data_IF_056852744476
#
_entry.id   IF_056852744476
#
_cell.length_a   1.000
_cell.length_b   1.000
_cell.length_c   1.000
_cell.angle_alpha   90.00
_cell.angle_beta   90.00
_cell.angle_gamma   90.00
#
_symmetry.space_group_name_H-M   'P 1'
#
loop_
_entity.id
_entity.type
_entity.pdbx_description
1 polymer ?
#
# COMPACT_ATOMS: atom_id res chain seq x y z
N UNK A 1 -5.04 -9.75 7.83
CA UNK A 1 -4.31 -10.01 6.27
C UNK A 1 -2.74 -9.57 7.02
N UNK A 2 -1.97 -9.67 6.49
CA UNK A 2 -0.50 -9.49 7.20
C UNK A 2 -0.14 -8.42 6.70
N UNK A 3 0.65 -7.68 7.64
CA UNK A 3 0.97 -6.58 7.36
C UNK A 3 2.38 -6.03 8.18
N UNK A 4 3.02 -5.23 7.60
CA UNK A 4 4.30 -4.90 7.98
C UNK A 4 4.26 -4.29 9.74
N UNK A 5 5.17 -4.37 10.41
CA UNK A 5 4.90 -3.62 11.89
C UNK A 5 5.01 -2.18 11.96
N UNK A 6 4.06 -2.34 12.93
CA UNK A 6 3.61 -0.52 12.88
C UNK A 6 2.22 -0.27 11.98
N UNK A 7 2.29 -0.97 11.03
CA UNK A 7 1.03 -0.63 9.78
C UNK A 7 0.09 -0.86 10.60
N UNK A 8 -0.83 0.26 10.27
CA UNK A 8 -2.19 0.38 10.73
C UNK A 8 -3.18 0.22 9.65
N UNK A 9 -4.45 0.07 9.82
CA UNK A 9 -5.37 -0.50 8.83
C UNK A 9 -6.80 0.16 8.82
N UNK A 10 -7.46 0.89 7.85
CA UNK A 10 -8.58 0.86 8.17
C UNK A 10 -9.51 0.79 7.31
N UNK A 11 -10.22 -0.18 6.95
CA UNK A 11 -10.91 -0.98 6.13
C UNK A 11 -12.24 -0.15 5.66
N UNK A 12 -12.11 0.93 4.70
CA UNK A 12 -13.18 1.58 4.39
C UNK A 12 -14.29 0.63 3.51
N UNK A 13 -13.71 0.42 2.57
CA UNK A 13 -14.99 -0.73 1.73
C UNK A 13 -14.23 -2.14 1.51
N UNK A 14 -15.56 -3.15 1.35
CA UNK A 14 -14.51 -4.59 1.30
C UNK A 14 -15.65 -5.74 1.03
N UNK A 15 -15.40 -6.16 -0.27
CA UNK A 15 -16.38 -7.26 -0.70
C UNK A 15 -15.66 -8.87 -1.02
N UNK A 16 -16.34 -9.09 0.17
CA UNK A 16 -15.46 -10.67 0.19
C UNK A 16 -15.28 -11.28 -0.84
N UNK A 17 -16.23 -11.32 -1.47
CA UNK A 17 -16.85 -12.02 -3.16
C UNK A 17 -15.76 -12.07 -3.60
N UNK A 18 -15.24 -11.03 -3.83
CA UNK A 18 -14.16 -10.41 -5.17
C UNK A 18 -12.99 -10.16 -4.47
N UNK A 19 -13.00 -10.04 -3.45
CA UNK A 19 -11.98 -9.52 -2.80
C UNK A 19 -11.17 -7.89 -3.32
N UNK A 20 -12.13 -7.53 -3.09
CA UNK A 20 -11.96 -5.58 -3.41
C UNK A 20 -12.05 -5.33 -2.44
N UNK A 21 -11.08 -4.76 -2.17
CA UNK A 21 -11.37 -2.84 -1.28
C UNK A 21 -10.76 -2.08 -0.75
N UNK A 22 -11.24 -0.93 -0.35
CA UNK A 22 -10.63 0.32 0.06
C UNK A 22 -9.84 0.46 1.56
N UNK A 23 -8.87 1.07 1.49
CA UNK A 23 -8.41 0.83 3.22
C UNK A 23 -7.21 2.31 2.83
N UNK A 24 -7.12 2.86 4.54
CA UNK A 24 -6.60 4.27 4.70
C UNK A 24 -5.71 3.51 5.36
N UNK A 25 -3.95 3.51 5.07
CA UNK A 25 -3.27 3.01 5.61
C UNK A 25 -2.20 4.04 6.34
N UNK A 26 -1.95 3.77 7.60
CA UNK A 26 -0.77 4.56 8.12
C UNK A 26 -0.09 3.93 8.77
N UNK A 27 1.50 4.03 7.82
CA UNK A 27 2.72 3.96 7.97
C UNK A 27 4.11 4.39 8.80
N UNK A 28 4.11 4.23 10.00
CA UNK A 28 5.32 4.84 10.45
C UNK A 28 6.20 5.45 10.27
N UNK A 29 7.02 6.45 10.54
CA UNK A 29 7.94 6.70 10.27
C UNK A 29 9.27 5.63 9.84
N UNK A 30 10.33 5.61 8.81
CA UNK A 30 10.83 4.37 8.75
C UNK A 30 10.12 3.07 8.36
N UNK A 31 9.33 3.21 8.62
CA UNK A 31 8.07 1.93 8.29
C UNK A 31 8.52 1.23 6.31
N UNK A 32 8.51 -0.35 6.84
CA UNK A 32 8.48 -0.81 5.53
C UNK A 32 7.38 -1.77 5.20
N UNK A 33 6.95 -1.73 4.25
CA UNK A 33 6.05 -2.49 3.74
C UNK A 33 7.07 -3.90 2.93
N UNK A 34 6.74 -5.15 3.19
CA UNK A 34 7.52 -6.03 2.97
C UNK A 34 7.43 -6.62 1.25
N UNK A 35 8.72 -7.18 0.66
CA UNK A 35 8.23 -7.86 -0.37
C UNK A 35 6.92 -8.24 -0.59
N UNK A 36 6.54 -7.97 -1.71
CA UNK A 36 4.90 -8.52 -1.96
C UNK A 36 4.54 -8.34 -3.42
N UNK A 37 3.85 -9.30 -3.89
CA UNK A 37 3.15 -9.08 -5.08
C UNK A 37 1.71 -8.64 -5.23
N UNK A 38 1.68 -8.01 -6.25
CA UNK A 38 0.36 -7.55 -6.92
C UNK A 38 -0.48 -8.65 -7.53
N UNK A 39 -1.81 -8.87 -6.79
CA UNK A 39 -1.95 -10.06 -7.71
C UNK A 39 -3.07 -9.57 -8.79
N UNK A 40 -3.75 -8.39 -8.64
CA UNK A 40 -4.14 -7.37 -9.36
C UNK A 40 -3.64 -5.75 -9.48
N UNK A 41 -4.32 -4.83 -10.41
CA UNK A 41 -4.17 -3.83 -10.14
C UNK A 41 -4.48 -2.95 -8.95
N UNK A 42 -3.10 -1.97 -8.32
CA UNK A 42 -3.56 -1.85 -6.81
C UNK A 42 -3.14 0.05 -7.38
N UNK A 43 -3.93 0.92 -6.63
CA UNK A 43 -4.26 2.29 -6.63
C UNK A 43 -3.66 2.87 -5.61
N UNK A 44 -3.27 3.68 -5.42
CA UNK A 44 -2.83 4.31 -3.28
C UNK A 44 -2.74 5.85 -4.29
N UNK A 45 -3.21 6.81 -3.05
CA UNK A 45 -3.73 8.44 -3.08
C UNK A 45 -3.01 8.51 -1.46
N UNK A 46 -1.49 9.35 -1.88
CA UNK A 46 -0.72 9.94 -0.97
C UNK A 46 -1.35 11.35 0.12
N UNK A 47 -2.15 10.84 0.84
CA UNK A 47 -2.88 12.05 1.72
C UNK A 47 -1.70 12.70 2.87
N UNK A 48 -0.93 12.10 2.88
CA UNK A 48 0.47 12.84 4.23
C UNK A 48 1.58 11.65 3.95
N UNK A 49 2.54 12.58 4.52
CA UNK A 49 3.69 12.16 4.43
C UNK A 49 4.51 11.65 3.01
N UNK A 50 5.59 10.49 3.10
CA UNK A 50 6.18 9.93 1.78
C UNK A 50 5.54 8.58 1.82
N UNK A 51 5.69 8.04 0.73
CA UNK A 51 5.66 6.71 0.23
C UNK A 51 6.23 6.00 -0.82
N UNK A 52 6.88 5.42 -0.91
CA UNK A 52 7.51 4.88 -2.22
C UNK A 52 8.52 3.66 -2.53
N UNK A 53 9.29 3.83 -3.53
CA UNK A 53 9.93 2.28 -3.30
C UNK A 53 11.24 2.76 -4.07
N UNK A 54 12.54 1.52 -4.71
CA UNK A 54 13.37 2.41 -5.06
C UNK A 54 13.71 2.72 -6.36
N UNK A 55 12.29 3.18 -7.20
CA UNK A 55 12.18 3.72 -8.15
C UNK A 55 11.82 5.04 -8.32
N UNK A 56 11.10 5.24 -7.09
CA UNK A 56 10.88 6.96 -6.31
C UNK A 56 9.70 7.18 -5.46
N UNK A 57 9.76 8.66 -5.03
CA UNK A 57 9.42 8.57 -3.83
C UNK A 57 8.15 9.86 -4.15
N UNK A 58 6.95 9.45 -3.59
CA UNK A 58 5.35 9.91 -3.62
C UNK A 58 5.19 10.99 -2.20
N UNK A 59 4.50 11.78 -2.61
CA UNK A 59 4.34 12.86 -1.36
C UNK A 59 3.20 13.09 -1.38
N UNK A 60 2.25 14.05 -0.38
CA UNK A 60 0.56 14.40 -0.62
C UNK A 60 0.41 14.77 -1.97
N UNK A 61 -1.15 13.88 -2.23
CA UNK A 61 -1.17 14.91 -3.85
C UNK A 61 -1.07 13.48 -4.64
N UNK A 62 0.07 13.16 -4.66
CA UNK A 62 0.42 11.96 -5.64
C UNK A 62 0.20 10.88 -6.00
N UNK A 63 -0.62 10.51 -6.74
CA UNK A 63 -0.79 8.95 -6.94
C UNK A 63 -0.26 8.04 -8.03
N UNK A 64 -0.60 6.50 -7.00
CA UNK A 64 0.88 5.56 -7.57
C UNK A 64 -0.41 5.01 -8.07
N UNK A 65 -0.19 4.15 -8.84
CA UNK A 65 -0.18 2.40 -9.39
C UNK A 65 0.83 1.66 -9.57
N UNK A 66 0.33 0.08 -9.65
CA UNK A 66 1.14 -1.27 -10.21
C UNK A 66 0.30 -2.10 -10.60
N UNK A 67 0.91 -2.48 -11.73
CA UNK A 67 -0.15 -3.62 -12.38
C UNK A 67 -0.35 -4.61 -11.51
N UNK A 68 -0.93 -5.68 -11.85
CA UNK A 68 -0.50 -7.33 -11.92
C UNK A 68 0.44 -7.61 -11.53
N UNK A 69 0.99 -8.64 -11.11
CA UNK A 69 2.42 -9.23 -11.15
C UNK A 69 3.58 -8.00 -10.66
N UNK A 70 3.21 -6.95 -10.28
CA UNK A 70 4.43 -6.07 -9.54
C UNK A 70 5.00 -6.59 -8.73
N UNK A 71 6.07 -6.98 -8.42
CA UNK A 71 6.57 -7.26 -7.21
C UNK A 71 7.37 -5.86 -6.72
N UNK A 72 7.75 -5.62 -5.33
CA UNK A 72 8.38 -4.44 -5.00
C UNK A 72 8.41 -4.51 -3.51
N UNK A 73 8.71 -4.01 -2.66
CA UNK A 73 9.04 -3.59 -1.21
C UNK A 73 9.15 -1.85 -1.28
N UNK A 74 8.21 -1.77 -0.50
CA UNK A 74 7.91 -0.27 -0.26
C UNK A 74 8.10 0.49 0.71
N UNK A 75 8.58 1.34 1.21
CA UNK A 75 8.61 1.98 2.38
C UNK A 75 8.34 3.76 2.56
N UNK A 76 8.27 4.29 3.67
CA UNK A 76 7.73 5.56 4.24
C UNK A 76 8.88 6.09 5.08
N UNK A 77 9.96 7.08 4.67
CA UNK A 77 10.83 7.52 5.99
C UNK A 77 10.70 8.35 6.64
N UNK A 78 9.63 8.91 6.52
CA UNK A 78 8.62 9.68 7.16
C UNK A 78 7.61 9.78 7.76
N UNK A 79 7.20 8.66 7.49
CA UNK A 79 5.65 8.07 7.66
C UNK A 79 4.63 8.75 6.63
N UNK A 80 3.47 7.78 6.83
CA UNK A 80 2.67 8.45 5.67
C UNK A 80 1.31 7.97 6.11
N UNK A 81 0.24 8.81 5.42
CA UNK A 81 -1.35 8.71 5.22
C UNK A 81 -1.53 8.19 4.01
N UNK A 82 -1.85 6.74 3.81
CA UNK A 82 -2.44 6.58 2.00
C UNK A 82 -3.50 5.71 2.24
N UNK A 83 -4.33 6.02 0.68
CA UNK A 83 -5.44 5.83 0.93
C UNK A 83 -5.50 4.54 -0.18
N UNK A 84 -5.46 3.46 -0.43
CA UNK A 84 -5.24 2.01 -1.55
C UNK A 84 -6.63 1.52 -1.93
N UNK A 85 -6.59 1.42 -3.42
CA UNK A 85 -7.99 0.87 -3.81
C UNK A 85 -7.39 -0.60 -4.19
N UNK A 86 -7.68 -1.78 -3.63
CA UNK A 86 -7.07 -3.01 -3.94
C UNK A 86 -8.35 -4.17 -4.55
N UNK A 87 -8.18 -4.63 -6.04
CA UNK A 87 -9.21 -5.22 -6.60
C UNK A 87 -8.86 -6.39 -5.88
N UNK A 88 -7.73 -6.93 -5.72
CA UNK A 88 -7.52 -8.22 -4.88
C UNK A 88 -6.29 -7.70 -3.81
N UNK A 89 -6.23 -9.21 -2.58
CA UNK A 89 -5.54 -9.00 -1.76
C UNK A 89 -4.14 -9.12 -2.51
N UNK A 90 -2.53 -8.30 -1.76
CA UNK A 90 -1.45 -8.84 -2.27
C UNK A 90 -1.08 -10.24 -1.77
N UNK A 91 0.33 -10.36 -2.29
CA UNK A 91 0.74 -11.58 -1.58
C UNK A 91 1.58 -11.01 -0.99
N UNK A 92 2.27 -11.77 0.32
CA UNK A 92 3.21 -11.02 0.58
C UNK A 92 4.73 -12.06 0.80
N UNK A 93 5.85 -11.76 0.26
CA UNK A 93 6.52 -12.66 0.00
C UNK A 93 7.67 -12.44 1.49
N UNK A 94 8.64 -13.71 1.47
CA UNK A 94 8.66 -13.67 3.03
C UNK A 94 10.38 -13.29 2.58
#
# INVERSE_FOLDING_TARGET
MSQAPGVEVKVLYQDESTGVFTGLFRIPPGGVVPDHVHRALEQTYVLAGTFGDEEGMAGPGDFIWRPEGNRHEAFSPDGCLILGFFLKPNVFLK
#
